data_IF_639747044320
#
_entry.id   IF_639747044320
#
_cell.length_a   1.000
_cell.length_b   1.000
_cell.length_c   1.000
_cell.angle_alpha   90.00
_cell.angle_beta   90.00
_cell.angle_gamma   90.00
#
_symmetry.space_group_name_H-M   'P 1'
#
loop_
_entity.id
_entity.type
_entity.pdbx_description
1 polymer ?
#
# COMPACT_ATOMS: atom_id res chain seq x y z
N UNK A 1 1.95 -12.44 18.87
CA UNK A 1 2.54 -10.66 18.52
C UNK A 1 1.48 -10.80 17.23
N UNK A 2 1.84 -9.31 16.88
CA UNK A 2 -0.04 -8.94 15.42
C UNK A 2 0.57 -7.76 14.87
N UNK A 3 0.06 -7.83 13.35
CA UNK A 3 0.47 -7.09 12.34
C UNK A 3 -0.98 -5.42 12.50
N UNK A 4 0.15 -4.75 12.37
CA UNK A 4 -1.30 -3.41 12.50
C UNK A 4 -0.86 -2.77 10.94
N UNK A 5 -2.47 -2.69 10.65
CA UNK A 5 -2.54 -1.96 9.37
C UNK A 5 -3.10 -0.76 9.49
N UNK A 6 -2.08 0.18 8.87
CA UNK A 6 -2.61 1.83 8.68
C UNK A 6 -3.06 2.15 7.26
N UNK A 7 -4.71 2.36 6.54
CA UNK A 7 -4.62 2.88 5.55
C UNK A 7 -5.31 4.54 5.61
N UNK A 8 -4.68 5.48 4.81
CA UNK A 8 -4.99 6.47 4.58
C UNK A 8 -5.29 6.72 3.07
N UNK A 9 -6.65 7.22 3.07
CA UNK A 9 -7.31 7.69 1.86
C UNK A 9 -7.32 9.45 1.84
N UNK A 10 -6.69 10.18 1.78
CA UNK A 10 -7.08 11.56 1.41
C UNK A 10 -6.76 12.23 3.24
N UNK A 11 -7.42 12.50 3.88
CA UNK A 11 -7.64 12.93 4.96
C UNK A 11 -8.38 11.76 5.73
N UNK A 12 -9.07 10.57 5.24
CA UNK A 12 -9.45 9.90 6.06
C UNK A 12 -8.21 8.74 6.60
N UNK A 13 -8.41 7.91 7.47
CA UNK A 13 -6.97 6.98 8.10
C UNK A 13 -8.30 6.06 9.46
N UNK A 14 -8.09 4.46 8.41
CA UNK A 14 -8.39 4.03 9.28
C UNK A 14 -6.98 2.60 9.84
N UNK A 15 -7.27 2.50 11.08
CA UNK A 15 -6.15 1.16 11.54
C UNK A 15 -7.09 -0.31 12.09
N UNK A 16 -6.48 -1.28 11.34
CA UNK A 16 -6.78 -2.53 12.24
C UNK A 16 -5.27 -3.31 12.64
N UNK A 17 -5.66 -4.34 13.40
CA UNK A 17 -4.80 -5.24 13.79
C UNK A 17 -5.19 -6.62 13.62
N UNK A 18 -4.42 -7.34 13.68
CA UNK A 18 -4.32 -8.62 12.61
C UNK A 18 -3.52 -9.61 13.38
N UNK A 19 -3.68 -11.09 13.82
CA UNK A 19 -3.09 -11.83 14.30
C UNK A 19 -1.35 -12.46 13.32
N UNK A 20 -2.21 -12.34 12.60
CA UNK A 20 -1.38 -13.17 10.99
C UNK A 20 -1.05 -11.84 9.81
N UNK A 21 -0.47 -12.42 9.03
CA UNK A 21 0.61 -11.42 8.00
C UNK A 21 -0.69 -11.32 6.85
N UNK A 22 -1.39 -12.61 6.44
CA UNK A 22 -1.89 -13.01 5.92
C UNK A 22 -3.28 -12.07 5.81
N UNK A 23 -4.10 -12.03 6.72
CA UNK A 23 -5.18 -11.87 7.86
C UNK A 23 -4.90 -10.22 7.12
N UNK A 24 -3.85 -9.59 7.46
CA UNK A 24 -3.28 -8.12 7.44
C UNK A 24 -3.86 -7.86 5.97
N UNK A 25 -2.73 -8.53 4.91
CA UNK A 25 -2.62 -8.91 3.52
C UNK A 25 -4.14 -8.62 3.00
N UNK A 26 -5.03 -9.50 3.06
CA UNK A 26 -6.17 -9.62 2.73
C UNK A 26 -7.27 -8.61 2.93
N UNK A 27 -7.02 -8.02 4.46
CA UNK A 27 -7.47 -6.52 4.98
C UNK A 27 -7.29 -5.50 3.99
N UNK A 28 -5.85 -5.39 3.64
CA UNK A 28 -5.49 -4.50 2.97
C UNK A 28 -6.19 -4.41 1.18
N UNK A 29 -6.01 -5.81 0.46
CA UNK A 29 -6.42 -6.04 -0.26
C UNK A 29 -8.26 -5.28 -0.75
N UNK A 30 -8.67 -6.11 0.23
CA UNK A 30 -10.17 -5.68 0.18
C UNK A 30 -10.17 -3.64 1.11
N UNK A 31 -9.49 -3.01 1.18
CA UNK A 31 -9.55 -1.51 1.78
C UNK A 31 -8.99 -0.95 0.71
N UNK A 32 -7.96 -1.55 -0.66
CA UNK A 32 -7.95 -0.77 -1.93
C UNK A 32 -7.88 -1.43 -3.32
N UNK A 33 -9.28 -2.35 -2.77
CA UNK A 33 -10.04 -2.54 -3.91
C UNK A 33 -11.52 -2.01 -3.68
N UNK A 34 -11.78 -2.08 -2.53
CA UNK A 34 -13.18 -0.78 -2.46
C UNK A 34 -12.66 0.96 -2.86
N UNK A 35 -11.80 0.80 -3.66
CA UNK A 35 -11.43 2.46 -4.48
C UNK A 35 -11.49 2.33 -5.79
N UNK A 36 -12.36 3.12 -6.48
CA UNK A 36 -12.47 3.95 -8.07
C UNK A 36 -11.71 4.37 -8.36
N UNK A 37 -11.11 4.20 -9.45
CA UNK A 37 -9.85 4.76 -10.02
C UNK A 37 -10.21 6.72 -9.82
N UNK A 38 -9.34 7.07 -9.47
CA UNK A 38 -9.72 9.20 -9.92
C UNK A 38 -8.98 9.56 -10.54
N UNK A 39 -9.86 10.66 -11.05
CA UNK A 39 -9.26 11.40 -11.93
C UNK A 39 -8.22 12.56 -12.14
N UNK A 40 -7.51 12.89 -12.99
CA UNK A 40 -5.93 13.51 -12.85
C UNK A 40 -6.78 14.59 -12.38
N UNK A 41 -5.40 14.62 -11.03
CA UNK A 41 -5.45 16.57 -10.64
C UNK A 41 -4.47 17.17 -10.96
N UNK A 42 -4.86 18.51 -10.98
CA UNK A 42 -4.00 19.78 -11.45
C UNK A 42 -3.86 20.34 -10.03
N UNK A 43 -2.42 20.63 -9.61
CA UNK A 43 -2.30 21.45 -8.54
C UNK A 43 -1.31 22.17 -8.73
N UNK A 44 -1.64 23.80 -8.76
CA UNK A 44 -0.63 25.24 -8.93
C UNK A 44 -0.21 25.21 -10.37
N UNK A 45 0.89 25.07 -10.76
CA UNK A 45 1.57 24.86 -12.32
C UNK A 45 1.91 23.10 -12.49
N UNK A 46 1.80 22.50 -11.58
CA UNK A 46 2.65 21.26 -11.77
C UNK A 46 1.41 20.33 -12.10
N UNK A 47 1.21 19.16 -12.85
CA UNK A 47 0.35 18.34 -13.45
C UNK A 47 0.85 16.86 -13.11
N UNK A 48 0.38 16.49 -11.83
CA UNK A 48 0.57 15.00 -11.49
C UNK A 48 -0.08 14.57 -12.26
N UNK A 49 0.34 13.63 -12.67
CA UNK A 49 -0.32 12.58 -13.66
C UNK A 49 -0.98 11.21 -12.50
N UNK A 50 -2.23 10.67 -12.91
CA UNK A 50 -2.72 9.58 -11.72
C UNK A 50 -2.23 8.85 -11.47
N UNK A 51 -1.04 8.30 -12.16
CA UNK A 51 0.32 7.45 -12.00
C UNK A 51 1.69 7.79 -10.76
N UNK A 52 1.44 9.27 -10.68
CA UNK A 52 2.30 10.16 -9.58
C UNK A 52 1.15 10.24 -7.90
N UNK A 53 -0.09 10.32 -8.20
CA UNK A 53 -0.73 10.24 -7.54
C UNK A 53 -1.14 9.22 -6.30
N UNK A 54 -0.26 9.34 -5.17
CA UNK A 54 -1.05 8.15 -4.71
C UNK A 54 -2.19 8.38 -3.90
N UNK A 55 -3.25 7.63 -4.28
CA UNK A 55 -4.77 7.61 -3.90
C UNK A 55 -5.16 7.14 -2.51
N UNK A 56 -4.28 6.30 -2.53
CA UNK A 56 -4.43 5.26 -0.98
C UNK A 56 -3.04 4.53 -0.36
N UNK A 57 -3.23 4.57 0.44
CA UNK A 57 -1.81 4.41 1.05
C UNK A 57 -2.12 3.16 1.90
N UNK A 58 -1.47 1.78 2.07
CA UNK A 58 -1.65 0.67 3.33
C UNK A 58 -0.53 0.98 3.41
N UNK A 59 -0.14 0.81 4.91
CA UNK A 59 1.12 0.50 5.54
C UNK A 59 1.10 -0.90 6.66
N UNK A 60 1.45 -1.68 6.72
CA UNK A 60 1.89 -3.08 7.18
C UNK A 60 3.04 -2.91 8.25
N UNK A 61 2.86 -2.70 9.67
CA UNK A 61 3.95 -3.24 11.05
C UNK A 61 3.85 -4.42 11.21
N UNK A 62 4.69 -5.13 11.06
CA UNK A 62 4.63 -6.59 12.40
C UNK A 62 5.94 -6.48 12.80
N UNK A 63 5.79 -7.87 13.57
CA UNK A 63 6.88 -8.31 14.43
C UNK A 63 8.91 -8.29 13.88
N UNK A 64 9.33 -8.22 14.11
CA UNK A 64 11.12 -8.29 13.81
C UNK A 64 11.44 -7.13 12.90
N UNK A 65 10.49 -6.27 13.34
CA UNK A 65 11.03 -4.43 12.56
C UNK A 65 9.86 -4.89 11.22
N UNK A 66 9.38 -5.74 10.98
CA UNK A 66 9.26 -5.76 9.41
C UNK A 66 7.81 -4.43 9.27
N UNK A 67 8.12 -3.94 7.98
CA UNK A 67 7.22 -2.56 7.65
C UNK A 67 7.57 -2.67 6.22
N UNK A 68 6.52 -2.23 5.46
CA UNK A 68 6.20 -2.27 4.26
C UNK A 68 4.55 -1.99 3.87
N UNK A 69 4.54 -1.94 2.81
CA UNK A 69 3.11 -1.76 2.34
C UNK A 69 2.88 -1.57 0.83
N UNK A 70 1.83 -0.63 0.55
CA UNK A 70 1.33 -0.67 -1.15
C UNK A 70 0.83 0.60 -1.29
N UNK A 71 1.09 0.72 -2.18
CA UNK A 71 0.47 2.47 -2.45
C UNK A 71 -0.19 2.19 -3.80
N UNK A 72 -1.98 2.62 -4.09
CA UNK A 72 -3.13 2.73 -4.82
C UNK A 72 -2.63 4.32 -5.50
N UNK A 73 -1.91 3.87 -6.50
CA UNK A 73 -2.09 5.15 -7.66
C UNK A 73 -3.64 5.34 -8.43
N UNK A 74 -3.53 6.95 -8.73
CA UNK A 74 -4.95 7.26 -9.38
C UNK A 74 -5.33 6.44 -10.44
N UNK A 75 -4.19 6.09 -11.10
CA UNK A 75 -4.49 5.16 -12.20
C UNK A 75 -4.60 3.44 -12.24
N UNK A 76 -5.08 3.34 -10.97
CA UNK A 76 -5.15 1.87 -10.32
C UNK A 76 -3.70 0.78 -10.42
N UNK A 77 -2.42 1.64 -10.69
CA UNK A 77 -1.48 0.62 -10.38
C UNK A 77 -1.04 0.46 -8.62
N UNK A 78 -0.39 -0.27 -8.66
CA UNK A 78 -0.36 -1.07 -7.28
C UNK A 78 1.57 -1.10 -6.93
N UNK A 79 2.03 -0.22 -6.40
CA UNK A 79 2.74 -0.27 -5.96
C UNK A 79 3.85 -0.88 -4.60
N UNK A 80 4.29 -1.91 -4.26
CA UNK A 80 5.03 -2.41 -3.26
C UNK A 80 5.72 -1.79 -3.01
N UNK A 81 5.98 -1.60 -1.48
CA UNK A 81 7.59 -0.80 -1.09
C UNK A 81 7.73 -1.47 0.75
N UNK A 82 8.84 -1.46 0.96
CA UNK A 82 9.39 -1.96 2.30
C UNK A 82 10.38 -0.83 2.40
N UNK A 83 10.55 -0.56 3.68
CA UNK A 83 11.37 0.13 4.88
C UNK A 83 10.73 1.35 5.49
N UNK A 84 11.69 1.65 6.80
CA UNK A 84 10.98 2.33 7.98
C UNK A 84 11.20 3.90 8.19
N UNK A 85 12.45 3.91 7.28
CA UNK A 85 12.65 5.28 7.52
C UNK A 85 13.08 5.34 5.79
N UNK A 86 13.41 5.28 4.97
CA UNK A 86 13.38 5.18 3.25
C UNK A 86 12.48 4.43 2.99
N UNK A 87 11.03 4.49 2.03
CA UNK A 87 10.59 3.53 1.37
C UNK A 87 11.82 3.11 0.39
N UNK A 88 11.32 2.11 0.10
CA UNK A 88 12.45 1.29 -1.16
C UNK A 88 11.35 0.78 -1.76
N UNK A 89 10.55 0.92 -3.54
CA UNK A 89 10.06 0.32 -3.88
C UNK A 89 10.59 -1.56 -3.88
N UNK A 90 9.20 -1.91 -4.15
CA UNK A 90 9.77 -3.78 -4.11
C UNK A 90 9.25 -3.95 -6.01
N UNK A 91 10.75 -5.10 -6.24
CA UNK A 91 10.72 -5.77 -7.98
C UNK A 91 9.01 -6.78 -7.21
N UNK A 92 8.19 -6.57 -8.59
CA UNK A 92 6.97 -7.45 -8.39
C UNK A 92 7.96 -8.50 -9.63
N UNK A 93 7.78 -9.71 -9.46
CA UNK A 93 8.32 -11.04 -10.42
C UNK A 93 6.95 -11.19 -11.47
N UNK A 94 7.35 -11.42 -12.42
CA UNK A 94 6.46 -12.12 -13.70
C UNK A 94 5.69 -12.98 -13.01
N UNK A 95 4.42 -12.88 -13.15
CA UNK A 95 3.33 -13.65 -12.43
C UNK A 95 2.73 -13.05 -10.97
N UNK A 96 3.67 -12.17 -10.55
CA UNK A 96 3.67 -11.95 -9.07
C UNK A 96 2.85 -10.59 -8.99
N UNK A 97 1.79 -11.05 -7.89
CA UNK A 97 1.06 -9.45 -7.15
C UNK A 97 1.51 -8.84 -6.40
N UNK A 98 1.54 -7.63 -6.32
CA UNK A 98 1.81 -6.72 -5.45
C UNK A 98 1.86 -7.27 -4.02
N UNK A 99 1.03 -7.57 -4.11
CA UNK A 99 0.53 -8.53 -2.31
C UNK A 99 1.67 -9.60 -2.04
N UNK A 100 2.37 -10.42 -3.00
CA UNK A 100 2.52 -11.45 -2.94
C UNK A 100 4.36 -10.93 -2.34
N UNK A 101 4.52 -9.84 -3.60
CA UNK A 101 6.10 -9.20 -3.18
C UNK A 101 5.97 -8.51 -2.11
N UNK A 102 5.12 -8.30 -1.53
CA UNK A 102 4.82 -7.43 0.16
C UNK A 102 5.11 -9.01 0.85
N UNK A 103 4.12 -9.69 0.57
CA UNK A 103 4.28 -11.03 1.66
C UNK A 103 5.55 -11.57 1.60
N UNK A 104 6.22 -11.82 0.50
CA UNK A 104 7.72 -12.75 0.66
C UNK A 104 8.45 -11.49 0.70
N UNK A 105 8.54 -10.05 0.72
CA UNK A 105 9.51 -9.50 1.71
C UNK A 105 9.05 -9.27 3.20
N UNK A 106 8.28 -9.58 3.46
CA UNK A 106 7.87 -9.15 5.01
C UNK A 106 8.08 -10.63 5.85
N UNK A 107 7.79 -12.01 5.24
CA UNK A 107 8.22 -13.28 6.06
C UNK A 107 6.75 -13.47 6.52
#
# INVERSE_FOLDING_TARGET
MAWKLTVRRGPKVAKSTHAELRDALDALAGALDATSTTATVQLFRRTYTPAQQVEVRGELRGPGRAHGGIDLHGDGTLTPWTGRLARRPLDVEPGESAYDALARRLG
#
